data_IF_904700914331
#
_entry.id   IF_904700914331
#
_cell.length_a   1.000
_cell.length_b   1.000
_cell.length_c   1.000
_cell.angle_alpha   90.00
_cell.angle_beta   90.00
_cell.angle_gamma   90.00
#
_symmetry.space_group_name_H-M   'P 1'
#
loop_
_entity.id
_entity.type
_entity.pdbx_description
1 polymer ?
#
# COMPACT_ATOMS: atom_id res chain seq x y z
N UNK A 1 -16.38 -0.51 11.03
CA UNK A 1 -16.73 -1.53 10.17
C UNK A 1 -17.23 -0.60 8.74
N UNK A 2 -16.40 -0.43 8.48
CA UNK A 2 -17.39 0.26 6.89
C UNK A 2 -17.72 -0.01 5.83
N UNK A 3 -17.28 -1.46 5.61
CA UNK A 3 -17.81 -1.88 4.71
C UNK A 3 -19.15 -2.39 4.17
N UNK A 4 -19.57 -2.75 5.31
CA UNK A 4 -20.82 -2.89 6.01
C UNK A 4 -22.01 -1.56 6.82
N UNK A 5 -22.89 -1.60 6.08
CA UNK A 5 -23.87 -0.50 6.94
C UNK A 5 -24.11 -1.15 8.97
N UNK A 6 -24.37 -0.16 9.35
CA UNK A 6 -24.38 -0.71 10.68
C UNK A 6 -26.02 -0.80 11.05
N UNK A 7 -26.92 -0.03 9.84
CA UNK A 7 -28.36 -0.52 10.34
C UNK A 7 -29.10 -1.64 9.19
N UNK A 8 -28.66 -1.27 8.02
CA UNK A 8 -28.94 -2.53 6.83
C UNK A 8 -28.13 -3.35 6.29
N UNK A 9 -26.76 -3.25 6.93
CA UNK A 9 -25.87 -4.46 6.30
C UNK A 9 -25.38 -4.19 4.73
N UNK A 10 -26.35 -3.16 4.11
CA UNK A 10 -25.32 -2.83 2.89
C UNK A 10 -24.29 -3.02 2.74
N UNK A 11 -23.43 -3.92 1.55
CA UNK A 11 -21.91 -3.91 1.45
C UNK A 11 -21.88 -3.51 0.07
N UNK A 12 -22.33 -2.49 -0.41
CA UNK A 12 -21.94 -1.24 -1.29
C UNK A 12 -20.46 -0.63 -0.88
N UNK A 13 -19.55 -0.88 -1.97
CA UNK A 13 -18.17 0.24 -1.42
C UNK A 13 -18.13 1.56 -1.81
N UNK A 14 -19.18 1.58 -2.69
CA UNK A 14 -19.65 3.25 -3.23
C UNK A 14 -20.33 3.91 -2.26
N UNK A 15 -20.34 4.10 -1.28
CA UNK A 15 -20.90 4.35 -0.20
C UNK A 15 -20.00 6.09 -0.52
N UNK A 16 -21.31 7.23 -0.33
CA UNK A 16 -20.77 8.65 -0.68
C UNK A 16 -19.89 9.21 0.84
N UNK A 17 -18.89 9.69 0.43
CA UNK A 17 -17.70 10.17 1.42
C UNK A 17 -18.37 11.87 2.01
N UNK A 18 -18.72 12.20 3.14
CA UNK A 18 -19.20 12.96 3.29
C UNK A 18 -18.02 14.00 4.79
N UNK A 19 -18.42 15.19 5.16
CA UNK A 19 -17.54 15.95 6.30
C UNK A 19 -17.14 15.53 6.74
N UNK A 20 -15.40 14.92 5.71
CA UNK A 20 -14.05 15.24 5.91
C UNK A 20 -13.47 16.00 6.61
N UNK A 21 -13.18 16.16 7.44
CA UNK A 21 -12.05 17.23 8.74
C UNK A 21 -11.88 16.44 9.81
N UNK A 22 -10.65 16.83 10.42
CA UNK A 22 -10.11 16.52 11.40
C UNK A 22 -9.39 15.25 11.41
N UNK A 23 -8.86 14.05 10.53
CA UNK A 23 -8.92 13.01 10.17
C UNK A 23 -10.37 11.68 10.86
N UNK A 24 -11.18 12.77 10.09
CA UNK A 24 -12.59 11.38 10.15
C UNK A 24 -13.29 12.15 8.99
N UNK A 25 -13.82 10.67 8.68
CA UNK A 25 -15.06 11.29 7.75
C UNK A 25 -16.54 10.36 8.01
N UNK A 26 -17.80 10.65 7.53
CA UNK A 26 -18.91 10.09 7.32
C UNK A 26 -19.31 9.36 5.90
N UNK A 27 -19.75 8.03 6.10
CA UNK A 27 -20.29 7.70 5.38
C UNK A 27 -21.66 7.42 5.50
N UNK A 28 -22.08 7.64 3.95
CA UNK A 28 -23.77 7.62 3.70
C UNK A 28 -24.27 6.10 3.13
N UNK A 29 -24.96 5.33 3.78
CA UNK A 29 -25.41 3.99 3.13
C UNK A 29 -26.40 5.06 2.28
N UNK A 30 -25.81 4.07 0.85
CA UNK A 30 -27.04 4.57 -0.26
C UNK A 30 -28.21 3.71 -0.74
N UNK A 31 -28.63 2.56 0.57
CA UNK A 31 -29.85 2.15 0.98
C UNK A 31 -30.61 2.84 1.53
N UNK A 32 -30.76 3.16 2.94
CA UNK A 32 -30.96 3.16 3.99
C UNK A 32 -30.98 4.67 4.30
N UNK A 33 -29.60 5.20 4.19
CA UNK A 33 -29.79 6.78 4.66
C UNK A 33 -28.65 6.66 5.54
N UNK A 34 -28.21 5.39 6.34
CA UNK A 34 -27.74 5.50 7.65
C UNK A 34 -25.89 6.26 7.65
N UNK A 35 -25.68 7.22 8.22
CA UNK A 35 -24.20 7.99 8.62
C UNK A 35 -23.49 7.61 9.57
N UNK A 36 -22.54 7.20 9.08
CA UNK A 36 -21.74 6.35 10.35
C UNK A 36 -20.18 6.77 10.00
N UNK A 37 -19.96 7.68 11.02
CA UNK A 37 -18.05 8.21 11.17
C UNK A 37 -17.03 7.25 11.33
N UNK A 38 -16.45 7.37 10.64
CA UNK A 38 -14.69 6.54 10.60
C UNK A 38 -13.89 7.36 10.35
N UNK A 39 -12.44 6.95 10.99
CA UNK A 39 -11.31 7.72 10.83
C UNK A 39 -10.84 7.66 9.38
N UNK A 40 -9.98 8.87 8.92
CA UNK A 40 -10.44 9.21 7.98
C UNK A 40 -8.33 9.12 7.75
N UNK A 41 -7.69 8.31 7.60
CA UNK A 41 -6.32 8.80 7.33
C UNK A 41 -5.27 8.61 6.04
N UNK A 42 -4.49 9.24 5.65
CA UNK A 42 -3.97 9.01 4.85
C UNK A 42 -3.23 7.36 4.66
N UNK A 43 -3.15 6.54 3.59
CA UNK A 43 -2.83 5.06 3.26
C UNK A 43 -1.01 5.37 3.08
N UNK A 44 -0.55 4.80 3.49
CA UNK A 44 0.72 4.70 2.82
C UNK A 44 1.18 3.57 2.28
N UNK A 45 1.80 3.49 1.31
CA UNK A 45 2.65 2.33 0.54
C UNK A 45 3.78 2.15 0.52
N UNK A 46 4.57 0.97 0.59
CA UNK A 46 5.51 0.65 0.49
C UNK A 46 5.59 -0.15 -0.78
N UNK A 47 6.33 0.14 -1.76
CA UNK A 47 6.02 -0.33 -3.17
C UNK A 47 7.64 -0.98 -3.51
N UNK A 48 7.33 -1.51 -4.83
CA UNK A 48 8.50 -1.94 -5.58
C UNK A 48 8.58 -3.33 -6.20
N UNK A 49 9.82 -3.65 -6.53
CA UNK A 49 9.65 -5.09 -6.91
C UNK A 49 10.16 -6.13 -6.46
N UNK A 50 10.05 -7.70 -6.64
CA UNK A 50 10.49 -8.20 -5.53
C UNK A 50 11.99 -8.44 -5.15
N UNK A 51 12.44 -8.33 -4.20
CA UNK A 51 13.76 -8.16 -3.96
C UNK A 51 14.81 -7.14 -3.82
N UNK A 52 13.58 -5.88 -3.71
CA UNK A 52 14.50 -4.81 -3.46
C UNK A 52 14.26 -4.38 -1.92
N UNK A 53 13.91 -5.40 -0.85
CA UNK A 53 13.99 -5.33 0.28
C UNK A 53 12.43 -4.80 1.09
N UNK A 54 11.74 -4.70 0.85
CA UNK A 54 10.19 -4.19 1.35
C UNK A 54 10.45 -4.85 2.88
N UNK A 55 9.75 -6.40 2.79
CA UNK A 55 9.38 -7.11 3.93
C UNK A 55 10.54 -6.97 4.73
N UNK A 56 11.62 -7.21 3.79
CA UNK A 56 13.19 -6.46 5.07
C UNK A 56 12.97 -5.41 5.87
N UNK A 57 12.74 -4.39 5.02
CA UNK A 57 12.48 -3.18 5.83
C UNK A 57 11.21 -2.93 6.47
N UNK A 58 10.52 -3.64 6.17
CA UNK A 58 9.18 -3.76 7.18
C UNK A 58 9.41 -4.19 8.43
N UNK A 59 10.41 -5.10 8.45
CA UNK A 59 10.46 -5.99 9.81
C UNK A 59 10.94 -5.22 10.49
N UNK A 60 12.26 -4.05 10.38
CA UNK A 60 13.20 -3.27 10.87
C UNK A 60 12.19 -2.17 11.74
N UNK A 61 10.76 -1.97 10.54
CA UNK A 61 10.34 -0.80 11.20
C UNK A 61 8.82 -1.63 12.60
N UNK A 62 8.68 -2.79 12.16
CA UNK A 62 7.58 -3.39 12.92
C UNK A 62 7.85 -3.53 14.63
N UNK A 63 6.76 -2.54 15.17
CA UNK A 63 6.83 -2.29 16.70
C UNK A 63 7.71 -1.02 16.81
N UNK A 64 8.56 -0.03 16.46
CA UNK A 64 9.04 0.90 15.84
C UNK A 64 8.39 2.37 15.29
N UNK A 65 7.12 2.07 14.16
CA UNK A 65 6.26 3.27 13.92
C UNK A 65 4.54 3.01 14.34
N UNK A 66 4.12 3.80 14.59
CA UNK A 66 2.91 4.06 14.82
C UNK A 66 1.71 3.56 13.52
N UNK A 67 1.94 3.50 12.56
CA UNK A 67 1.18 2.89 11.55
C UNK A 67 1.48 1.14 11.56
N UNK A 68 0.63 0.25 11.87
CA UNK A 68 0.26 -1.19 11.30
C UNK A 68 0.56 -1.29 10.43
N UNK A 69 1.68 -2.54 10.27
CA UNK A 69 2.38 -2.96 8.95
C UNK A 69 1.17 -3.94 8.45
N UNK A 70 1.19 -3.80 6.95
CA UNK A 70 0.28 -4.61 6.11
C UNK A 70 0.89 -5.37 5.26
N UNK A 71 1.15 -6.63 5.06
CA UNK A 71 1.85 -7.32 4.18
C UNK A 71 0.93 -7.88 2.75
N UNK A 72 1.17 -7.11 1.53
CA UNK A 72 -0.14 -7.88 0.75
C UNK A 72 0.34 -8.50 0.17
N UNK A 73 1.57 -9.09 -0.12
CA UNK A 73 1.95 -10.61 -0.89
C UNK A 73 1.49 -12.07 -0.20
N UNK A 74 1.04 -12.13 1.28
CA UNK A 74 0.54 -12.85 2.02
C UNK A 74 -0.99 -13.59 1.09
N UNK A 75 -1.83 -12.58 0.41
CA UNK A 75 -2.82 -13.54 -0.53
C UNK A 75 -2.74 -13.80 -1.90
N UNK A 76 -1.14 -13.82 -2.28
CA UNK A 76 -0.88 -14.42 -3.24
C UNK A 76 -0.74 -15.68 -3.34
N UNK A 77 -0.42 -16.12 -2.14
CA UNK A 77 0.38 -17.51 -1.38
C UNK A 77 -0.76 -18.20 -1.66
N UNK A 78 -1.92 -17.32 -1.00
CA UNK A 78 -3.20 -18.55 -0.26
C UNK A 78 -4.33 -18.33 -1.66
N UNK A 79 -4.40 -17.38 -2.55
CA UNK A 79 -4.94 -17.65 -3.55
C UNK A 79 -4.32 -18.45 -4.60
N UNK A 80 -3.48 -18.98 -4.73
CA UNK A 80 -2.79 -20.04 -6.21
C UNK A 80 -3.28 -19.43 -7.28
N UNK A 81 -3.39 -17.96 -7.50
CA UNK A 81 -3.85 -17.52 -8.75
C UNK A 81 -5.00 -17.70 -8.76
N UNK A 82 -6.00 -17.83 -8.47
CA UNK A 82 -6.96 -18.37 -8.46
C UNK A 82 -7.82 -16.49 -8.65
N UNK A 83 -7.45 -15.41 -7.80
CA UNK A 83 -7.94 -13.80 -8.12
C UNK A 83 -7.66 -13.19 -8.97
N UNK A 84 -8.18 -12.31 -9.66
CA UNK A 84 -7.36 -11.55 -10.44
C UNK A 84 -6.86 -10.60 -9.42
N UNK A 85 -5.76 -9.43 -10.35
CA UNK A 85 -5.05 -9.02 -9.64
C UNK A 85 -5.35 -8.00 -9.17
N UNK A 86 -7.11 -7.44 -9.70
CA UNK A 86 -7.86 -6.29 -9.45
C UNK A 86 -8.06 -6.89 -7.90
N UNK A 87 -8.88 -7.98 -8.11
CA UNK A 87 -9.91 -8.86 -6.96
C UNK A 87 -8.87 -8.61 -5.88
N UNK A 88 -6.97 -8.52 -5.79
CA UNK A 88 -6.40 -8.73 -4.72
C UNK A 88 -6.10 -7.24 -4.46
N UNK A 89 -5.76 -6.41 -5.26
CA UNK A 89 -5.87 -5.03 -4.60
C UNK A 89 -7.39 -4.46 -3.24
N UNK A 90 -8.21 -5.23 -3.98
CA UNK A 90 -9.29 -4.60 -3.50
C UNK A 90 -9.70 -5.18 -2.36
N UNK A 91 -8.94 -6.32 -1.57
CA UNK A 91 -9.14 -7.42 -0.48
C UNK A 91 -8.17 -6.49 -0.02
N UNK A 92 -7.08 -5.57 -0.51
CA UNK A 92 -5.71 -5.36 0.66
C UNK A 92 -6.24 -3.86 0.91
N UNK A 93 -6.73 -2.76 -0.14
CA UNK A 93 -7.59 -1.96 0.32
C UNK A 93 -9.00 -2.24 1.21
N UNK A 94 -9.54 -3.36 1.16
CA UNK A 94 -10.57 -3.68 2.50
C UNK A 94 -10.14 -3.65 4.00
N UNK A 95 -8.85 -4.44 3.42
CA UNK A 95 -7.90 -4.60 4.87
C UNK A 95 -7.72 -3.12 5.64
N UNK A 96 -7.30 -2.71 4.40
CA UNK A 96 -6.30 -1.71 4.99
C UNK A 96 -7.54 -0.24 5.52
N UNK A 97 -9.18 0.05 4.76
CA UNK A 97 -9.48 0.17 5.65
C UNK A 97 -10.10 0.03 6.40
N UNK A 98 -10.25 -1.18 7.08
CA UNK A 98 -10.95 -1.54 8.17
C UNK A 98 -9.90 -1.63 9.42
N UNK A 99 -8.81 -1.81 9.26
CA UNK A 99 -7.63 -1.23 10.23
C UNK A 99 -7.84 0.25 10.55
N UNK A 100 -7.55 1.56 9.44
CA UNK A 100 -8.44 2.49 9.42
C UNK A 100 -9.70 2.75 10.28
N UNK A 101 -10.95 1.99 10.18
CA UNK A 101 -11.92 2.32 10.74
C UNK A 101 -11.65 2.22 12.37
N UNK A 102 -10.62 1.08 12.67
CA UNK A 102 -10.54 0.97 14.32
C UNK A 102 -9.80 1.84 14.96
N UNK A 103 -8.95 2.49 14.20
CA UNK A 103 -8.31 3.54 14.74
C UNK A 103 -6.51 3.66 14.49
N UNK A 104 -5.89 2.33 13.82
CA UNK A 104 -4.85 1.92 13.21
C UNK A 104 -4.80 2.22 11.48
N UNK A 105 -3.89 3.65 11.77
CA UNK A 105 -3.37 3.45 9.76
C UNK A 105 -2.73 2.57 10.00
N UNK A 106 -2.49 2.57 8.11
CA UNK A 106 -1.69 1.17 7.78
C UNK A 106 -0.70 1.76 7.13
N UNK A 107 0.80 1.18 6.87
CA UNK A 107 1.43 1.06 6.17
C UNK A 107 1.02 -0.25 5.55
N UNK A 108 0.61 -0.10 3.94
CA UNK A 108 0.64 -1.10 3.03
C UNK A 108 2.02 -1.48 2.51
N UNK A 109 2.26 -2.97 2.86
CA UNK A 109 3.80 -3.06 2.22
C UNK A 109 3.56 -4.03 1.41
N UNK A 110 3.50 -3.94 -0.02
CA UNK A 110 3.05 -4.51 -1.52
C UNK A 110 2.74 -3.61 -2.28
N UNK A 111 2.93 -4.81 -3.39
CA UNK A 111 3.04 -3.96 -5.29
C UNK A 111 4.15 -4.03 -5.87
N UNK A 112 3.83 -4.31 -7.03
CA UNK A 112 4.34 -4.12 -8.39
C UNK A 112 4.08 -3.61 -9.87
N UNK A 113 2.64 -2.78 -9.53
CA UNK A 113 2.32 -1.85 -10.37
C UNK A 113 2.27 -1.18 -10.20
N UNK A 114 2.71 0.79 -10.90
CA UNK A 114 2.20 1.63 -10.89
C UNK A 114 0.54 1.97 -11.43
N UNK A 115 0.13 1.07 -11.55
CA UNK A 115 -1.57 1.08 -12.35
C UNK A 115 -2.53 1.53 -11.87
N UNK A 116 -3.09 2.85 -11.27
CA UNK A 116 -4.06 3.27 -11.37
C UNK A 116 -4.74 2.87 -9.36
N UNK A 117 -4.13 2.39 -8.42
CA UNK A 117 -4.61 2.85 -7.25
C UNK A 117 -5.65 3.75 -7.17
N UNK A 118 -5.66 4.98 -7.83
CA UNK A 118 -7.10 5.88 -7.88
C UNK A 118 -8.73 5.72 -8.85
N UNK A 119 -8.14 4.41 -9.43
CA UNK A 119 -9.39 3.98 -10.18
C UNK A 119 -10.36 3.04 -9.04
N UNK A 120 -10.13 2.52 -7.66
CA UNK A 120 -10.09 1.56 -7.58
C UNK A 120 -11.52 2.44 -6.63
N UNK A 121 -12.20 1.58 -6.24
CA UNK A 121 -13.41 2.69 -5.76
C UNK A 121 -13.24 2.61 -3.76
N UNK A 122 -12.70 2.03 -3.22
CA UNK A 122 -11.63 1.80 -1.72
C UNK A 122 -11.07 2.93 -1.61
N UNK A 123 -10.71 3.68 -2.22
CA UNK A 123 -9.27 5.15 -2.27
C UNK A 123 -10.30 6.18 -1.42
N UNK A 124 -11.55 6.32 -1.97
CA UNK A 124 -12.43 7.31 -1.41
C UNK A 124 -12.47 7.18 -0.15
N UNK A 125 -11.97 5.80 0.60
CA UNK A 125 -11.84 5.65 2.48
C UNK A 125 -10.68 6.51 2.88
N UNK A 126 -9.55 7.00 1.95
CA UNK A 126 -8.37 7.41 2.80
C UNK A 126 -8.58 8.91 2.08
N UNK A 127 -7.47 9.28 3.10
CA UNK A 127 -7.61 10.80 2.78
C UNK A 127 -6.88 11.51 1.77
N UNK A 128 -6.21 9.97 1.28
CA UNK A 128 -4.99 10.54 0.54
C UNK A 128 -4.18 8.86 0.24
N UNK A 129 -2.95 8.93 -0.49
CA UNK A 129 -2.38 7.89 -0.94
C UNK A 129 -1.15 8.47 -0.61
N UNK A 130 0.02 7.98 0.66
CA UNK A 130 1.33 8.79 0.54
C UNK A 130 2.18 7.54 -0.27
N UNK A 131 3.19 7.52 -1.57
CA UNK A 131 3.63 6.53 -1.75
C UNK A 131 5.47 6.74 -1.71
N UNK A 132 5.80 5.42 -1.06
CA UNK A 132 7.34 5.45 -1.51
C UNK A 132 7.38 4.40 -2.18
N UNK A 133 8.61 3.85 -2.97
CA UNK A 133 9.18 2.83 -3.58
C UNK A 133 10.25 2.62 -3.31
N UNK A 134 10.89 1.36 -3.12
CA UNK A 134 12.19 1.11 -2.70
C UNK A 134 12.36 0.21 -4.20
N UNK A 135 13.77 0.56 -4.86
CA UNK A 135 14.90 0.34 -6.23
C UNK A 135 15.59 0.10 -5.65
N UNK A 136 16.44 -0.60 -6.67
CA UNK A 136 18.09 -1.22 -6.72
C UNK A 136 18.47 -1.24 -8.09
N UNK A 137 19.76 -1.34 -8.15
CA UNK A 137 20.41 -1.32 -8.79
C UNK A 137 20.07 -2.64 -9.74
N UNK A 138 19.78 -2.65 -11.10
CA UNK A 138 19.20 -4.02 -11.99
C UNK A 138 20.21 -4.92 -11.65
N UNK A 139 21.65 -5.04 -12.10
CA UNK A 139 22.71 -6.01 -11.78
C UNK A 139 21.88 -6.52 -10.17
N UNK A 140 21.86 -6.08 -9.44
CA UNK A 140 21.52 -6.67 -8.16
C UNK A 140 19.95 -7.51 -8.01
N UNK A 141 19.35 -6.81 -8.66
CA UNK A 141 17.64 -7.08 -8.25
C UNK A 141 17.72 -8.38 -9.68
N UNK A 142 18.25 -8.65 -10.65
CA UNK A 142 18.79 -9.77 -11.35
C UNK A 142 19.28 -10.84 -10.40
N UNK A 143 19.88 -10.41 -9.87
CA UNK A 143 20.82 -11.43 -9.18
C UNK A 143 20.08 -12.51 -7.52
N UNK A 144 19.08 -11.39 -7.05
CA UNK A 144 18.58 -11.79 -6.15
C UNK A 144 17.12 -12.49 -7.05
N UNK A 145 16.43 -11.90 -7.66
CA UNK A 145 15.28 -12.67 -8.54
C UNK A 145 15.59 -14.45 -9.41
N UNK A 146 17.32 -14.54 -9.52
CA UNK A 146 17.78 -15.71 -10.18
C UNK A 146 17.88 -16.51 -8.70
N UNK A 147 17.83 -15.96 -7.60
CA UNK A 147 18.01 -16.89 -6.11
C UNK A 147 17.08 -17.43 -6.02
N UNK A 148 15.30 -16.18 -6.32
CA UNK A 148 14.59 -17.06 -5.79
C UNK A 148 13.75 -17.86 -6.79
N UNK A 149 14.98 -18.46 -7.80
CA UNK A 149 13.88 -19.09 -9.00
C UNK A 149 13.09 -18.79 -10.05
N UNK A 150 13.38 -17.26 -10.04
CA UNK A 150 11.89 -16.91 -10.73
C UNK A 150 12.51 -17.27 -12.18
N UNK A 151 11.35 -17.00 -13.20
CA UNK A 151 11.69 -17.02 -14.77
C UNK A 151 12.43 -16.02 -15.10
N UNK A 152 13.08 -16.34 -16.39
CA UNK A 152 13.79 -15.25 -16.97
C UNK A 152 12.89 -14.14 -17.42
N UNK A 153 11.53 -14.57 -18.35
CA UNK A 153 10.31 -13.41 -18.99
C UNK A 153 9.92 -12.64 -17.21
N UNK A 154 9.92 -13.18 -16.44
CA UNK A 154 9.38 -12.59 -14.92
C UNK A 154 10.48 -11.56 -14.20
N UNK A 155 11.94 -11.58 -14.37
CA UNK A 155 12.81 -11.05 -14.56
C UNK A 155 13.34 -9.82 -14.62
N UNK A 156 13.01 -9.91 -16.68
CA UNK A 156 13.01 -8.94 -17.36
C UNK A 156 11.78 -8.19 -16.82
N UNK A 157 10.26 -8.63 -16.40
CA UNK A 157 9.24 -7.40 -16.59
C UNK A 157 9.66 -6.78 -15.15
N UNK A 158 10.15 -7.40 -13.88
CA UNK A 158 10.74 -6.69 -12.82
C UNK A 158 11.50 -5.88 -12.87
N UNK A 159 12.59 -5.69 -13.80
CA UNK A 159 13.46 -4.91 -14.33
C UNK A 159 13.25 -3.67 -14.81
N UNK A 160 11.91 -3.80 -15.78
CA UNK A 160 11.53 -2.84 -16.15
C UNK A 160 10.42 -2.10 -15.56
N UNK A 161 10.15 -2.76 -14.13
CA UNK A 161 8.86 -2.34 -12.83
C UNK A 161 10.30 -1.11 -12.31
N UNK A 162 10.93 -1.87 -12.00
CA UNK A 162 12.62 -1.48 -11.01
C UNK A 162 12.50 0.38 -11.51
N UNK A 163 13.12 -0.05 -13.16
CA UNK A 163 13.28 1.16 -14.17
C UNK A 163 12.99 2.62 -13.81
N UNK A 164 11.27 1.74 -14.19
CA UNK A 164 10.19 2.82 -14.29
C UNK A 164 10.02 3.32 -12.68
N UNK A 165 9.86 2.67 -11.83
CA UNK A 165 10.28 3.67 -10.44
C UNK A 165 11.30 4.53 -10.40
N UNK A 166 12.38 3.88 -10.59
CA UNK A 166 13.95 5.07 -10.56
C UNK A 166 13.67 6.09 -11.33
N UNK A 167 13.26 5.72 -12.37
CA UNK A 167 13.43 7.06 -13.95
C UNK A 167 11.73 7.92 -13.45
N UNK A 168 10.98 7.68 -13.29
CA UNK A 168 9.46 8.65 -13.27
C UNK A 168 8.95 8.31 -11.55
N UNK A 169 9.23 7.39 -10.95
CA UNK A 169 8.91 7.76 -9.68
C UNK A 169 8.39 9.27 -8.70
N UNK A 170 9.75 9.70 -8.96
CA UNK A 170 9.80 11.56 -8.25
C UNK A 170 8.55 12.28 -9.10
N UNK A 171 8.48 12.08 -10.50
CA UNK A 171 7.57 13.09 -11.26
C UNK A 171 5.92 12.29 -10.88
N UNK A 172 5.86 11.30 -10.39
CA UNK A 172 4.54 10.68 -10.09
C UNK A 172 3.95 11.02 -8.62
N UNK A 173 4.91 11.62 -7.85
CA UNK A 173 5.04 11.98 -6.45
C UNK A 173 4.97 10.86 -5.50
N UNK A 174 5.85 10.15 -5.88
CA UNK A 174 5.96 8.98 -5.83
C UNK A 174 8.04 8.85 -4.44
N UNK A 175 7.73 9.12 -3.13
CA UNK A 175 9.29 8.74 -2.41
C UNK A 175 9.93 8.01 -2.85
N UNK A 176 10.93 7.97 -3.34
CA UNK A 176 11.94 6.98 -4.28
C UNK A 176 13.16 6.89 -3.81
N UNK A 177 12.98 5.35 -2.87
CA UNK A 177 14.31 4.95 -1.93
C UNK A 177 15.59 3.86 -2.62
N UNK A 178 16.78 4.56 -3.26
CA UNK A 178 17.75 3.17 -3.48
C UNK A 178 18.09 2.53 -2.12
N UNK A 179 18.10 1.31 -2.52
CA UNK A 179 18.80 0.07 -1.61
C UNK A 179 19.60 -0.75 -1.65
N UNK A 180 20.53 0.03 -2.83
CA UNK A 180 21.83 -0.56 -3.57
C UNK A 180 22.99 -0.90 -2.84
N UNK A 181 23.42 0.04 -2.11
CA UNK A 181 24.56 0.21 -1.31
C UNK A 181 24.58 0.51 0.23
N UNK A 182 22.99 0.60 1.03
CA UNK A 182 22.97 0.88 2.16
C UNK A 182 22.49 -0.40 2.71
N UNK A 183 23.00 -0.42 3.95
CA UNK A 183 21.86 -1.16 5.12
C UNK A 183 20.81 -1.42 5.35
N UNK A 184 20.02 -2.62 5.78
CA UNK A 184 19.14 -2.45 6.02
C UNK A 184 18.13 -1.54 6.84
N UNK A 185 19.25 -1.03 8.04
CA UNK A 185 18.83 -0.31 9.16
C UNK A 185 18.81 0.75 8.55
N UNK A 186 19.69 2.00 7.80
CA UNK A 186 19.80 2.69 7.37
C UNK A 186 18.00 2.88 6.18
N UNK A 187 18.09 1.79 5.34
CA UNK A 187 16.55 2.51 4.73
C UNK A 187 15.42 2.43 5.05
N UNK A 188 15.45 1.09 6.38
CA UNK A 188 14.30 1.80 7.63
C UNK A 188 14.16 3.02 7.78
N UNK A 189 15.13 3.63 8.07
CA UNK A 189 15.18 5.04 8.96
C UNK A 189 14.78 6.23 7.80
N UNK A 190 15.21 5.87 7.02
CA UNK A 190 14.55 6.76 5.71
C UNK A 190 13.33 6.67 5.54
N UNK A 191 12.56 5.64 5.64
CA UNK A 191 11.38 5.35 5.40
C UNK A 191 10.59 6.03 6.65
N UNK A 192 11.33 5.48 7.49
CA UNK A 192 10.67 5.85 8.62
C UNK A 192 10.48 7.87 8.90
N UNK A 193 11.31 8.29 8.08
CA UNK A 193 11.99 9.76 7.98
C UNK A 193 10.60 10.30 6.99
N UNK A 194 10.33 9.91 6.27
CA UNK A 194 9.34 9.51 5.20
C UNK A 194 7.88 9.48 5.73
N UNK A 195 7.62 8.24 6.43
CA UNK A 195 6.41 8.25 7.31
C UNK A 195 6.17 9.72 8.48
N UNK A 196 7.08 9.94 8.97
CA UNK A 196 6.81 11.11 10.05
C UNK A 196 6.58 12.43 8.86
N UNK A 197 7.33 12.86 8.13
CA UNK A 197 7.08 14.00 7.09
C UNK A 197 5.57 13.90 6.82
N UNK A 198 5.29 12.80 6.50
CA UNK A 198 3.70 12.58 5.76
C UNK A 198 3.06 12.46 7.04
N UNK A 199 3.05 12.09 8.06
CA UNK A 199 2.14 11.95 9.39
C UNK A 199 1.70 13.21 10.08
N UNK A 200 2.35 14.32 9.82
CA UNK A 200 2.34 15.64 10.26
C UNK A 200 1.21 16.69 9.28
N UNK A 201 0.57 16.10 8.44
CA UNK A 201 -0.39 16.80 7.70
C UNK A 201 -1.66 16.34 7.91
#
# INVERSE_FOLDING_TARGET
MLHFCPRCRNADVEKPVLDSANGYATAECPECGERFRFQYFPLYTLEGAPGVGKSTTAGFLDGEISPSIYEGDLHIDLTNGNLSWEAICDLDFRICMTLHATGKQALFVGGVHPHDLTDSPETRYFSGIERCALVCDDADLEERLRERSMAQEGIDFMLDVNRWYRERGADRNIEVINTTTADPDTIAQRVRTWLEKNGNR
#
